data_IF_145078859507
#
_entry.id   IF_145078859507
#
_cell.length_a   1.000
_cell.length_b   1.000
_cell.length_c   1.000
_cell.angle_alpha   90.00
_cell.angle_beta   90.00
_cell.angle_gamma   90.00
#
_symmetry.space_group_name_H-M   'P 1'
#
loop_
_entity.id
_entity.type
_entity.pdbx_description
1 polymer ?
#
# COMPACT_ATOMS: atom_id res chain seq x y z
N UNK A 1 -9.21 15.29 -0.25
CA UNK A 1 -9.45 14.25 -0.49
C UNK A 1 -7.89 13.64 -0.30
N UNK A 2 -7.28 12.07 -0.44
CA UNK A 2 -6.37 11.57 0.15
C UNK A 2 -6.44 10.83 -0.92
N UNK A 3 -5.37 10.39 -1.60
CA UNK A 3 -5.27 8.69 -2.51
C UNK A 3 -4.21 8.28 -2.29
N UNK A 4 -4.15 7.29 -2.26
CA UNK A 4 -3.21 6.22 -2.04
C UNK A 4 -2.39 5.24 -3.63
N UNK A 5 -1.75 5.99 -4.06
CA UNK A 5 -1.12 5.11 -5.69
C UNK A 5 0.00 4.68 -5.13
N UNK A 6 0.15 3.16 -5.61
CA UNK A 6 1.43 2.71 -5.89
C UNK A 6 1.69 2.00 -7.21
N UNK A 7 2.85 2.14 -7.69
CA UNK A 7 3.60 1.02 -9.13
C UNK A 7 4.51 0.00 -8.55
N UNK A 8 4.49 -0.90 -9.77
CA UNK A 8 5.83 -1.49 -9.32
C UNK A 8 6.35 -1.86 -10.95
N UNK A 9 7.42 -3.20 -11.08
CA UNK A 9 8.48 -3.04 -12.27
C UNK A 9 6.82 -3.30 -13.38
N UNK A 10 6.18 -3.91 -13.04
CA UNK A 10 5.51 -4.38 -13.99
C UNK A 10 3.86 -3.47 -14.27
N UNK A 11 4.28 -2.86 -13.56
CA UNK A 11 2.68 -1.76 -13.91
C UNK A 11 2.34 -1.15 -12.86
N UNK A 12 0.98 0.04 -13.20
CA UNK A 12 0.53 0.64 -11.15
C UNK A 12 -0.81 -0.13 -10.77
N UNK A 13 -0.69 -0.30 -9.69
CA UNK A 13 -2.02 -0.34 -9.13
C UNK A 13 -2.98 -0.10 -8.83
N UNK A 14 -4.26 -0.66 -9.00
CA UNK A 14 -5.33 0.01 -8.58
C UNK A 14 -5.49 1.54 -7.42
N UNK A 15 -5.68 2.28 -7.41
CA UNK A 15 -6.06 3.49 -6.70
C UNK A 15 -7.03 3.36 -5.16
N UNK A 16 -5.98 3.66 -4.43
CA UNK A 16 -7.09 3.09 -3.04
C UNK A 16 -7.74 4.78 -2.11
N UNK A 17 -8.73 4.70 -2.45
CA UNK A 17 -9.46 5.71 -1.95
C UNK A 17 -9.47 5.86 -0.53
N UNK A 18 -8.87 6.79 0.14
CA UNK A 18 -8.93 7.24 1.70
C UNK A 18 -9.97 8.27 1.87
N UNK A 19 -11.05 7.35 3.22
CA UNK A 19 -11.94 8.82 3.38
C UNK A 19 -11.65 9.99 3.96
N UNK A 20 -12.71 10.60 3.74
CA UNK A 20 -12.71 12.22 4.39
C UNK A 20 -12.53 11.81 6.03
N UNK A 21 -11.46 12.51 6.13
CA UNK A 21 -11.83 13.14 8.07
C UNK A 21 -10.67 11.45 8.55
N UNK A 22 -10.10 10.91 8.03
CA UNK A 22 -9.45 9.85 8.50
C UNK A 22 -7.73 10.05 8.68
N UNK A 23 -7.41 10.20 9.54
CA UNK A 23 -6.34 10.13 9.91
C UNK A 23 -5.50 8.94 9.88
N UNK A 24 -4.63 8.77 8.77
CA UNK A 24 -3.31 7.67 8.83
C UNK A 24 -2.55 7.54 10.16
N UNK A 25 -3.07 6.84 11.04
CA UNK A 25 -2.08 6.32 11.75
C UNK A 25 -1.60 4.79 11.63
N UNK A 26 -0.37 4.36 12.42
CA UNK A 26 0.03 2.86 11.82
C UNK A 26 -1.29 1.84 11.25
N UNK A 27 -1.83 1.83 12.34
CA UNK A 27 -3.03 0.58 12.34
C UNK A 27 -3.70 0.83 11.16
N UNK A 28 -4.21 2.20 10.75
CA UNK A 28 -4.56 2.56 9.65
C UNK A 28 -3.96 2.18 8.51
N UNK A 29 -2.99 2.41 8.05
CA UNK A 29 -1.94 1.95 7.57
C UNK A 29 -1.63 0.55 7.01
N UNK A 30 -1.74 -0.18 8.12
CA UNK A 30 -1.24 -1.46 7.86
C UNK A 30 -2.35 -2.20 7.67
N UNK A 31 -3.57 -2.09 8.11
CA UNK A 31 -5.12 -2.40 7.50
C UNK A 31 -5.39 -2.03 6.71
N UNK A 32 -5.67 -1.07 6.01
CA UNK A 32 -6.49 -0.14 5.10
C UNK A 32 -5.74 0.16 3.95
N UNK A 33 -4.59 0.23 4.22
CA UNK A 33 -3.02 0.54 2.61
C UNK A 33 -2.49 -0.46 2.72
N UNK A 34 -1.28 -0.60 3.75
CA UNK A 34 0.10 -1.66 2.71
C UNK A 34 -0.40 -3.23 2.61
N UNK A 35 -1.10 -3.68 3.46
CA UNK A 35 -1.63 -5.30 3.57
C UNK A 35 -2.11 -5.43 2.47
N UNK A 36 -3.68 -5.07 2.12
CA UNK A 36 -4.48 -4.74 0.88
C UNK A 36 -3.67 -4.57 -0.51
N UNK A 37 -2.68 -3.49 -0.25
CA UNK A 37 -1.75 -3.30 -1.53
C UNK A 37 -0.98 -4.52 -1.97
N UNK A 38 -0.39 -5.41 -0.87
CA UNK A 38 0.66 -6.32 -1.54
C UNK A 38 0.05 -7.41 -1.58
N UNK A 39 -1.23 -7.63 -0.90
CA UNK A 39 -2.38 -9.15 -0.85
C UNK A 39 -3.47 -8.80 -2.19
N UNK A 40 -3.58 -8.15 -2.06
CA UNK A 40 -4.51 -7.81 -3.32
C UNK A 40 -4.09 -7.08 -5.09
N UNK A 41 -3.48 -6.23 -4.33
CA UNK A 41 -2.54 -5.92 -5.98
C UNK A 41 -1.62 -6.41 -6.03
N UNK A 42 -0.48 -6.41 -5.62
CA UNK A 42 0.84 -7.41 -5.99
C UNK A 42 0.25 -8.71 -6.52
N UNK A 43 0.12 -9.17 -5.65
CA UNK A 43 -0.74 -10.49 -5.42
C UNK A 43 -1.15 -10.63 -6.83
N UNK A 44 -1.87 -9.97 -6.91
CA UNK A 44 -2.60 -10.01 -8.61
C UNK A 44 -2.14 -9.58 -9.77
N UNK A 45 -1.26 -9.25 -9.74
CA UNK A 45 0.15 -9.25 -10.76
C UNK A 45 1.18 -9.83 -11.13
N UNK A 46 1.35 -9.98 -10.24
CA UNK A 46 2.23 -11.61 -9.91
C UNK A 46 1.61 -12.59 -9.94
N UNK A 47 1.23 -13.18 -10.02
CA UNK A 47 -0.03 -14.53 -10.36
C UNK A 47 0.68 -15.17 -9.19
N UNK A 48 1.08 -15.54 -8.01
CA UNK A 48 1.73 -16.45 -7.44
C UNK A 48 3.49 -16.43 -7.29
N UNK A 49 4.19 -15.35 -8.40
CA UNK A 49 5.38 -15.67 -8.41
C UNK A 49 6.24 -14.70 -7.84
N UNK A 50 6.02 -14.09 -6.50
CA UNK A 50 6.66 -12.85 -5.63
C UNK A 50 6.86 -13.79 -4.43
N UNK A 51 7.79 -14.28 -4.65
CA UNK A 51 8.95 -14.80 -3.18
C UNK A 51 9.47 -13.66 -2.21
N UNK A 52 9.33 -12.29 -2.43
CA UNK A 52 9.87 -11.13 -1.64
C UNK A 52 9.76 -9.87 -2.50
N UNK A 53 8.88 -9.24 -1.59
CA UNK A 53 8.54 -7.40 -1.51
C UNK A 53 9.53 -6.56 -1.07
N UNK A 54 9.78 -5.49 -1.93
CA UNK A 54 10.74 -4.28 -1.64
C UNK A 54 9.52 -3.49 -1.51
N UNK A 55 9.28 -2.66 -0.39
CA UNK A 55 8.17 -1.84 -0.47
C UNK A 55 9.39 -0.01 -0.20
N UNK A 56 9.40 0.82 -1.79
CA UNK A 56 10.08 1.95 -1.39
C UNK A 56 8.81 3.43 -1.22
N UNK A 57 8.86 3.68 -0.04
CA UNK A 57 8.07 4.96 0.34
C UNK A 57 8.47 5.52 0.94
N UNK A 58 8.22 7.05 1.27
CA UNK A 58 8.53 8.16 2.61
C UNK A 58 8.70 7.59 3.64
N UNK A 59 9.21 8.16 4.10
CA UNK A 59 9.46 7.99 5.86
C UNK A 59 8.74 8.82 7.15
N UNK A 60 6.94 8.78 6.41
CA UNK A 60 6.14 8.95 7.42
C UNK A 60 5.62 8.83 8.50
N UNK A 61 5.54 8.98 9.55
CA UNK A 61 5.09 8.98 10.69
C UNK A 61 4.31 7.66 10.75
N UNK A 62 3.53 7.66 10.18
CA UNK A 62 2.82 6.12 10.33
C UNK A 62 3.15 5.31 9.54
N UNK A 63 4.76 5.21 8.43
CA UNK A 63 5.03 3.88 8.05
C UNK A 63 6.23 3.40 8.54
N UNK A 64 6.76 4.09 9.50
CA UNK A 64 7.87 3.86 10.34
C UNK A 64 7.94 3.51 11.81
N UNK A 65 6.64 3.51 12.23
CA UNK A 65 5.88 3.42 13.50
C UNK A 65 6.51 1.91 13.53
N UNK A 66 6.64 1.84 15.38
CA UNK A 66 6.54 0.04 15.45
C UNK A 66 5.22 -0.01 16.43
#
# INVERSE_FOLDING_TARGET
MMIVGAMTGRGVLPLMNVPHNVKINLAHYMSNVLKPLLEDGVGKIYEEGASKDFVHHEAARAHTAR
#
